data_IF_360517126899
#
_entry.id   IF_360517126899
#
_cell.length_a   1.000
_cell.length_b   1.000
_cell.length_c   1.000
_cell.angle_alpha   90.00
_cell.angle_beta   90.00
_cell.angle_gamma   90.00
#
_symmetry.space_group_name_H-M   'P 1'
#
loop_
_entity.id
_entity.type
_entity.pdbx_description
1 polymer ?
#
# COMPACT_ATOMS: atom_id res chain seq x y z
N UNK A 1 12.90 0.18 15.37
CA UNK A 1 11.86 0.69 13.95
C UNK A 1 12.54 0.71 12.66
N UNK A 2 13.59 -0.31 12.50
CA UNK A 2 14.26 -0.92 10.93
C UNK A 2 13.88 -2.39 11.51
N UNK A 3 14.26 -2.73 12.25
CA UNK A 3 14.46 -4.53 12.33
C UNK A 3 12.98 -5.24 12.54
N UNK A 4 11.70 -4.41 12.15
CA UNK A 4 10.25 -5.05 12.64
C UNK A 4 10.23 -5.49 10.55
N UNK A 5 10.46 -4.96 10.35
CA UNK A 5 10.02 -5.20 8.63
C UNK A 5 10.71 -6.61 7.76
N UNK A 6 12.04 -6.79 8.72
CA UNK A 6 12.58 -7.80 7.98
C UNK A 6 11.98 -9.60 8.40
N UNK A 7 11.22 -9.15 9.50
CA UNK A 7 10.32 -10.29 9.92
C UNK A 7 8.84 -10.40 9.18
N UNK A 8 8.71 -8.94 8.88
CA UNK A 8 7.19 -9.00 8.57
C UNK A 8 7.01 -9.31 7.48
N UNK A 9 5.92 -10.11 6.86
CA UNK A 9 5.63 -10.54 6.03
C UNK A 9 5.24 -9.90 4.40
N UNK A 10 5.50 -8.91 4.63
CA UNK A 10 5.12 -7.66 3.39
C UNK A 10 6.02 -6.80 3.03
N UNK A 11 5.39 -5.84 1.71
CA UNK A 11 6.12 -5.28 1.37
C UNK A 11 5.90 -4.28 1.85
N UNK A 12 7.38 -2.76 1.83
CA UNK A 12 6.71 -1.64 2.49
C UNK A 12 5.60 -0.83 1.87
N UNK A 13 5.30 -1.01 0.63
CA UNK A 13 4.10 -0.03 -0.08
C UNK A 13 2.47 -0.68 1.14
N UNK A 14 3.28 -2.08 1.18
CA UNK A 14 1.68 -2.90 1.71
C UNK A 14 0.95 -2.33 3.37
N UNK A 15 1.85 -1.68 3.61
CA UNK A 15 1.60 -0.77 5.12
C UNK A 15 0.96 0.65 5.16
N UNK A 16 0.80 1.04 3.78
CA UNK A 16 -0.26 2.16 3.30
C UNK A 16 -1.61 2.08 4.09
N UNK A 17 -2.49 2.72 4.65
CA UNK A 17 -3.28 2.61 4.83
C UNK A 17 -4.53 3.77 3.84
N UNK A 18 -5.51 3.44 3.12
CA UNK A 18 -6.24 3.36 2.32
C UNK A 18 -7.43 4.09 2.82
N UNK A 19 -8.00 3.96 4.04
CA UNK A 19 -9.03 4.37 4.73
C UNK A 19 -8.59 5.79 4.93
N UNK A 20 -7.10 5.85 5.49
CA UNK A 20 -6.35 7.08 6.01
C UNK A 20 -6.45 7.75 4.80
N UNK A 21 -5.39 7.46 4.30
CA UNK A 21 -5.21 8.45 2.87
C UNK A 21 -5.87 8.22 1.20
N UNK A 22 -6.70 8.87 1.14
CA UNK A 22 -7.14 8.90 0.32
C UNK A 22 -7.13 9.10 -1.46
N UNK A 23 -5.45 9.67 -1.26
CA UNK A 23 -4.53 9.91 -2.45
C UNK A 23 -4.26 8.05 -2.50
N UNK A 24 -3.75 7.62 -1.39
CA UNK A 24 -3.35 5.99 -1.93
C UNK A 24 -4.73 5.48 -2.20
N UNK A 25 -5.97 5.48 -1.65
CA UNK A 25 -6.97 4.67 -2.14
C UNK A 25 -7.43 5.25 -3.67
N UNK A 26 -7.49 5.98 -4.21
CA UNK A 26 -6.97 6.75 -5.33
C UNK A 26 -6.21 6.24 -6.09
N UNK A 27 -4.85 6.22 -5.87
CA UNK A 27 -3.59 5.20 -6.62
C UNK A 27 -3.91 3.88 -6.45
N UNK A 28 -4.32 3.47 -5.71
CA UNK A 28 -4.09 1.96 -5.60
C UNK A 28 -5.62 0.96 -6.78
N UNK A 29 -6.90 2.10 -6.81
CA UNK A 29 -7.85 1.77 -7.67
C UNK A 29 -7.28 1.88 -8.96
N UNK A 30 -6.21 2.41 -9.36
CA UNK A 30 -5.79 2.91 -10.55
C UNK A 30 -4.50 1.67 -11.06
N UNK A 31 -4.52 0.91 -10.18
CA UNK A 31 -3.38 0.00 -10.27
C UNK A 31 -4.07 -1.05 -10.85
N UNK A 32 -3.11 -1.94 -11.53
CA UNK A 32 -3.83 -3.07 -12.36
C UNK A 32 -4.02 -4.31 -11.28
N UNK A 33 -5.07 -4.74 -11.79
CA UNK A 33 -5.43 -5.80 -10.18
C UNK A 33 -4.81 -6.94 -9.80
N UNK A 34 -3.69 -7.16 -10.73
CA UNK A 34 -3.04 -8.40 -10.33
C UNK A 34 -2.12 -8.13 -9.14
N UNK A 35 -2.04 -6.94 -9.36
CA UNK A 35 -0.94 -5.74 -8.25
C UNK A 35 -1.52 -6.01 -6.87
N UNK A 36 -2.73 -5.12 -7.18
CA UNK A 36 -4.04 -5.39 -5.92
C UNK A 36 -4.26 -6.63 -5.24
N UNK A 37 -4.42 -7.78 -6.51
CA UNK A 37 -4.93 -9.11 -5.97
C UNK A 37 -3.47 -9.89 -4.68
N UNK A 38 -2.31 -9.40 -5.39
CA UNK A 38 -0.72 -9.78 -4.66
C UNK A 38 -0.76 -9.18 -3.82
N UNK A 39 -1.29 -8.00 -3.30
CA UNK A 39 -1.53 -7.20 -1.99
C UNK A 39 -1.98 -8.14 -1.23
N UNK A 40 -3.23 -7.80 -1.19
CA UNK A 40 -3.98 -8.57 -0.94
C UNK A 40 -3.87 -10.19 -0.49
N UNK A 41 -2.88 -10.89 -1.17
CA UNK A 41 -2.30 -12.25 -0.25
C UNK A 41 -1.32 -11.70 0.56
N UNK A 42 -0.52 -11.23 0.12
CA UNK A 42 0.71 -10.67 1.36
C UNK A 42 -0.07 -10.44 2.63
N UNK A 43 -0.99 -9.27 2.54
CA UNK A 43 -1.90 -9.08 4.00
C UNK A 43 -2.67 -9.85 4.82
N UNK A 44 -3.13 -11.18 3.52
CA UNK A 44 -3.70 -12.09 4.55
C UNK A 44 -2.95 -13.39 4.99
N UNK A 45 -1.96 -13.26 4.04
CA UNK A 45 -0.48 -14.06 4.63
C UNK A 45 0.23 -13.74 6.04
N UNK A 46 0.12 -12.37 6.00
CA UNK A 46 0.75 -11.63 6.74
C UNK A 46 -0.42 -11.56 8.37
N UNK A 47 -1.54 -11.59 8.25
CA UNK A 47 -2.16 -11.76 8.93
C UNK A 47 -2.60 -13.06 9.77
N UNK A 48 -2.63 -14.03 8.67
CA UNK A 48 -2.86 -15.67 9.49
C UNK A 48 -1.77 -15.96 9.95
N UNK A 49 -0.46 -15.46 10.06
CA UNK A 49 0.49 -16.16 10.42
C UNK A 49 0.77 -15.41 11.46
N UNK A 50 0.54 -13.75 11.43
CA UNK A 50 0.19 -13.26 13.01
C UNK A 50 -0.80 -13.93 13.86
N UNK A 51 -1.72 -14.02 13.73
CA UNK A 51 -2.93 -14.69 14.57
C UNK A 51 -2.34 -16.31 15.08
N UNK A 52 -1.57 -16.60 14.39
CA UNK A 52 -0.52 -18.17 14.54
C UNK A 52 0.52 -17.54 15.08
N UNK A 53 1.20 -16.49 15.70
CA UNK A 53 2.49 -16.16 16.21
C UNK A 53 3.54 -17.08 15.51
N UNK A 54 3.66 -17.15 14.19
CA UNK A 54 4.30 -17.99 13.77
C UNK A 54 5.71 -17.44 12.65
N UNK A 55 6.55 -17.68 12.45
CA UNK A 55 7.34 -16.84 11.27
C UNK A 55 7.48 -17.43 9.93
N UNK A 56 7.72 -16.75 8.99
CA UNK A 56 7.81 -17.46 7.36
C UNK A 56 8.98 -18.12 7.58
N UNK A 57 8.75 -19.25 6.77
CA UNK A 57 9.71 -20.21 6.51
C UNK A 57 10.73 -19.57 5.56
N UNK A 58 12.34 -19.65 6.15
CA UNK A 58 13.67 -19.25 5.96
C UNK A 58 13.63 -19.09 4.82
N UNK A 59 13.42 -20.03 3.57
CA UNK A 59 13.19 -20.05 2.31
C UNK A 59 12.29 -19.15 1.57
N UNK A 60 11.21 -18.73 2.32
CA UNK A 60 10.21 -18.12 1.36
C UNK A 60 10.48 -16.68 2.04
N UNK A 61 11.22 -16.50 3.05
CA UNK A 61 11.77 -15.26 3.36
C UNK A 61 12.61 -14.46 2.96
N UNK A 62 13.94 -15.30 2.42
CA UNK A 62 14.80 -14.82 1.40
C UNK A 62 14.25 -14.45 0.27
N UNK A 63 13.65 -15.23 -0.28
CA UNK A 63 12.84 -14.60 -1.35
C UNK A 63 11.99 -13.35 -1.88
N UNK A 64 11.78 -12.47 -0.40
CA UNK A 64 10.45 -11.67 0.08
C UNK A 64 11.54 -10.14 -0.93
N UNK A 65 10.65 -9.48 -1.44
CA UNK A 65 11.09 -8.00 -1.82
C UNK A 65 10.57 -7.07 -1.08
N UNK A 66 10.81 -6.60 -0.30
CA UNK A 66 10.62 -5.61 0.93
C UNK A 66 10.46 -4.28 0.29
N UNK A 67 11.33 -3.91 -0.07
CA UNK A 67 11.50 -2.53 -0.71
C UNK A 67 10.98 -2.31 -2.56
N UNK A 68 10.65 -3.86 -2.80
CA UNK A 68 10.36 -3.27 -4.56
C UNK A 68 8.72 -2.72 -4.71
N UNK A 69 8.95 -0.87 -4.41
CA UNK A 69 7.57 -0.25 -4.60
C UNK A 69 6.67 -0.96 -6.23
N UNK A 70 5.47 -0.60 -5.34
CA UNK A 70 4.52 -0.90 -6.74
C UNK A 70 3.69 0.40 -7.18
N UNK A 71 3.61 1.28 -5.71
CA UNK A 71 2.74 2.65 -5.22
C UNK A 71 2.97 3.33 -5.46
N UNK A 72 4.35 4.03 -5.54
CA UNK A 72 4.85 5.20 -5.40
C UNK A 72 5.04 5.88 -6.66
N UNK A 73 5.11 5.51 -7.52
CA UNK A 73 4.90 6.38 -9.26
C UNK A 73 3.14 6.72 -8.99
N UNK A 74 2.54 5.79 -8.93
CA UNK A 74 1.21 5.67 -9.24
C UNK A 74 0.36 7.28 -8.26
N UNK A 75 1.08 7.33 -6.76
CA UNK A 75 1.06 7.84 -6.06
C UNK A 75 1.22 8.96 -6.01
N UNK A 76 2.60 9.10 -6.64
CA UNK A 76 3.15 10.51 -7.07
C UNK A 76 2.42 11.30 -8.30
N UNK A 77 1.83 10.59 -9.32
CA UNK A 77 0.64 10.95 -10.25
C UNK A 77 -0.75 11.41 -10.02
N UNK A 78 -1.21 10.83 -8.64
CA UNK A 78 -1.81 11.46 -8.55
C UNK A 78 -1.99 12.47 -7.42
N UNK A 79 -0.72 12.68 -6.78
CA UNK A 79 -0.81 13.72 -6.00
C UNK A 79 -0.78 15.36 -7.00
N UNK A 80 0.37 15.11 -7.86
CA UNK A 80 0.41 15.84 -9.15
C UNK A 80 -0.91 16.16 -9.64
N UNK A 81 -1.73 15.51 -10.04
CA UNK A 81 -2.90 15.94 -10.39
C UNK A 81 -3.98 16.95 -9.80
N UNK A 82 -3.46 16.44 -8.51
CA UNK A 82 -4.68 17.23 -7.46
C UNK A 82 -3.92 18.49 -6.98
N UNK A 83 -2.76 18.78 -7.52
CA UNK A 83 -2.45 19.98 -6.92
C UNK A 83 -2.25 21.05 -8.29
N UNK A 84 -2.20 19.89 -9.56
CA UNK A 84 -2.64 21.10 -10.64
C UNK A 84 -4.06 21.43 -10.70
N UNK A 85 -4.42 20.67 -10.40
CA UNK A 85 -6.30 21.13 -10.48
C UNK A 85 -6.20 21.62 -8.95
N UNK A 86 -5.82 21.90 -8.42
CA UNK A 86 -5.70 22.55 -6.97
C UNK A 86 -5.51 24.63 -7.34
N UNK A 87 -4.25 24.46 -8.16
CA UNK A 87 -3.48 25.66 -8.65
C UNK A 87 -4.64 26.14 -10.13
N UNK A 88 -6.03 25.12 -10.58
CA UNK A 88 -6.64 25.85 -11.14
C UNK A 88 -7.83 26.23 -10.85
N UNK A 89 -8.08 26.08 -9.34
CA UNK A 89 -9.06 26.59 -8.11
C UNK A 89 -10.37 25.49 -8.65
N UNK A 90 -10.05 24.30 -9.26
CA UNK A 90 -11.46 23.52 -9.12
C UNK A 90 -11.48 22.52 -7.95
N UNK A 91 -12.93 22.33 -7.61
CA UNK A 91 -13.18 21.62 -6.17
C UNK A 91 -12.63 19.97 -6.43
N UNK A 92 -12.65 19.70 -5.16
CA UNK A 92 -11.37 18.37 -4.70
C UNK A 92 -12.26 16.95 -5.47
N UNK A 93 -11.59 16.05 -5.78
CA UNK A 93 -12.17 14.82 -6.55
C UNK A 93 -13.06 13.96 -5.22
N UNK A 94 -12.17 14.11 -4.50
CA UNK A 94 -12.55 13.00 -3.16
C UNK A 94 -12.28 14.21 -1.97
N UNK A 95 -13.05 13.75 -0.72
CA UNK A 95 -12.85 13.92 0.33
C UNK A 95 -13.42 13.39 1.56
N UNK A 96 -12.40 13.32 2.38
CA UNK A 96 -13.21 12.17 3.71
C UNK A 96 -14.55 13.02 4.32
N UNK A 97 -15.26 11.74 4.49
CA UNK A 97 -16.52 12.11 5.62
C UNK A 97 -16.10 12.12 6.76
N UNK A 98 -17.22 13.51 7.17
CA UNK A 98 -17.06 13.79 8.59
C UNK A 98 -17.45 12.40 9.84
N UNK A 99 -17.13 12.13 10.37
CA UNK A 99 -17.54 10.98 11.43
C UNK A 99 -18.56 11.08 12.03
#
# INVERSE_FOLDING_TARGET
>A
MRKDVHQSRLRYDDLYDQYEDLDIKEAMRRLPREIVDARNQRLKRAMDLSMKHEYLPADLQARQTPFRSYLQDMLALVKREKAEREALGALPLYQRSIP
#
